data_IF_798843725501
#
_entry.id   IF_798843725501
#
_cell.length_a   1.000
_cell.length_b   1.000
_cell.length_c   1.000
_cell.angle_alpha   90.00
_cell.angle_beta   90.00
_cell.angle_gamma   90.00
#
_symmetry.space_group_name_H-M   'P 1'
#
loop_
_entity.id
_entity.type
_entity.pdbx_description
1 polymer ?
#
# COMPACT_ATOMS: atom_id res chain seq x y z
N UNK A 1 0.80 57.51 29.81
CA UNK A 1 1.88 57.16 30.50
C UNK A 1 3.33 56.81 29.31
N UNK A 2 4.29 57.89 29.87
CA UNK A 2 5.44 58.48 29.23
C UNK A 2 6.10 56.86 29.58
N UNK A 3 7.52 56.52 28.79
CA UNK A 3 8.38 56.48 29.15
C UNK A 3 9.72 56.32 27.58
N UNK A 4 10.80 57.28 27.74
CA UNK A 4 11.94 57.31 26.79
C UNK A 4 12.69 56.36 27.22
N UNK A 5 13.80 55.74 26.41
CA UNK A 5 15.04 56.21 26.77
C UNK A 5 15.74 55.71 25.25
N UNK A 6 17.09 56.43 24.99
CA UNK A 6 17.95 56.17 24.24
C UNK A 6 19.32 55.88 24.49
N UNK A 7 20.44 55.06 23.61
CA UNK A 7 21.10 54.08 24.45
C UNK A 7 22.57 54.93 24.88
N UNK A 8 23.23 54.09 25.40
CA UNK A 8 24.61 54.13 26.29
C UNK A 8 25.82 53.21 25.24
N UNK A 9 26.60 54.17 24.86
CA UNK A 9 28.18 53.41 24.70
C UNK A 9 29.22 53.68 25.66
N UNK A 10 29.93 52.76 26.11
CA UNK A 10 30.83 53.02 26.81
C UNK A 10 32.10 51.87 26.50
N UNK A 11 33.41 52.82 26.52
CA UNK A 11 34.41 52.76 25.94
C UNK A 11 35.27 51.96 26.98
N UNK A 12 36.45 51.70 26.32
CA UNK A 12 37.95 51.58 27.18
C UNK A 12 38.66 50.37 27.57
N UNK A 13 40.40 50.00 26.99
CA UNK A 13 40.67 49.47 27.46
C UNK A 13 41.17 48.54 28.26
N UNK A 14 42.59 47.47 28.07
CA UNK A 14 44.03 48.17 27.50
C UNK A 14 44.61 46.94 28.66
N UNK A 15 46.01 46.37 28.01
CA UNK A 15 46.99 45.85 28.33
C UNK A 15 46.47 44.28 29.00
N UNK A 16 47.68 43.01 28.49
CA UNK A 16 49.48 42.56 28.76
C UNK A 16 48.93 41.84 30.29
N UNK A 17 48.95 40.69 30.44
CA UNK A 17 50.00 40.33 30.90
C UNK A 17 50.52 38.89 30.12
N UNK A 18 51.46 38.95 30.11
CA UNK A 18 51.98 37.38 29.93
C UNK A 18 52.36 35.83 30.46
N UNK A 19 51.90 34.66 29.67
CA UNK A 19 52.37 33.57 30.29
C UNK A 19 52.97 33.34 31.39
N UNK A 20 52.59 32.12 32.33
CA UNK A 20 53.42 31.16 32.54
C UNK A 20 52.27 29.49 32.65
N UNK A 21 52.97 29.04 32.49
CA UNK A 21 52.72 27.34 32.16
C UNK A 21 51.61 26.60 33.46
N UNK A 22 50.89 25.92 32.95
CA UNK A 22 50.19 24.49 32.36
C UNK A 22 48.62 24.23 32.83
N UNK A 23 48.65 22.92 32.10
CA UNK A 23 47.42 22.82 32.05
C UNK A 23 46.53 23.03 31.02
N UNK A 24 46.36 22.35 29.55
CA UNK A 24 44.90 22.11 29.02
C UNK A 24 45.10 21.53 27.67
N UNK A 25 45.26 20.26 27.32
CA UNK A 25 43.59 19.85 26.72
C UNK A 25 43.65 19.94 25.22
N UNK A 26 43.65 18.71 24.39
CA UNK A 26 43.22 18.69 22.73
C UNK A 26 42.32 19.61 22.60
N UNK A 27 42.42 20.37 21.82
CA UNK A 27 41.08 21.44 21.03
C UNK A 27 42.11 22.15 19.82
N UNK A 28 42.53 21.26 18.57
CA UNK A 28 42.78 21.48 17.57
C UNK A 28 42.60 20.70 16.62
N UNK A 29 41.24 20.67 16.22
CA UNK A 29 40.87 19.58 14.91
C UNK A 29 39.24 20.46 14.84
N UNK A 30 39.01 22.24 14.47
CA UNK A 30 38.13 22.66 14.00
C UNK A 30 38.12 23.21 13.32
N UNK A 31 38.95 23.03 12.31
CA UNK A 31 38.99 24.08 10.66
C UNK A 31 38.20 22.45 9.70
N UNK A 32 37.31 23.57 9.39
CA UNK A 32 36.57 23.38 7.79
C UNK A 32 35.78 22.68 7.27
N UNK A 33 34.79 22.29 8.43
CA UNK A 33 33.45 21.76 7.66
C UNK A 33 32.74 21.84 6.61
N UNK A 34 32.52 23.89 7.00
CA UNK A 34 32.10 24.54 5.54
C UNK A 34 32.49 24.66 4.66
N UNK A 35 34.03 24.99 4.51
CA UNK A 35 34.47 24.65 2.83
C UNK A 35 34.46 23.11 2.35
N UNK A 36 34.57 22.16 3.19
CA UNK A 36 34.41 21.04 2.63
C UNK A 36 32.82 20.49 2.22
N UNK A 37 32.12 21.36 2.95
CA UNK A 37 30.70 20.86 2.60
C UNK A 37 30.52 22.09 1.68
N UNK A 38 31.08 22.87 1.34
CA UNK A 38 30.72 24.07 -0.26
C UNK A 38 31.64 23.01 -1.28
N UNK A 39 32.73 22.85 -1.47
CA UNK A 39 33.25 21.87 -2.14
C UNK A 39 32.35 20.70 -2.48
N UNK A 40 31.96 20.07 -1.85
CA UNK A 40 31.11 18.53 -2.28
C UNK A 40 29.90 19.57 -2.63
N UNK A 41 29.19 20.53 -2.20
CA UNK A 41 28.15 20.99 -3.46
C UNK A 41 28.43 21.63 -4.50
N UNK A 42 29.63 22.01 -4.66
CA UNK A 42 30.09 22.29 -5.86
C UNK A 42 30.75 21.04 -7.01
N UNK A 43 30.99 19.86 -6.03
CA UNK A 43 31.36 19.13 -7.09
C UNK A 43 29.88 18.08 -7.63
N UNK A 44 28.74 18.71 -6.94
CA UNK A 44 27.83 17.61 -7.48
C UNK A 44 27.10 18.32 -8.59
N UNK A 45 27.29 19.56 -8.74
CA UNK A 45 27.66 20.67 -9.65
C UNK A 45 27.94 20.62 -10.86
N UNK A 46 29.09 20.09 -10.93
CA UNK A 46 30.13 19.59 -12.10
C UNK A 46 29.23 18.36 -13.12
N UNK A 47 29.34 18.26 -14.45
CA UNK A 47 29.10 17.21 -14.89
C UNK A 47 29.90 15.74 -15.06
N UNK A 48 31.31 16.10 -14.80
CA UNK A 48 32.78 15.82 -15.15
C UNK A 48 33.51 15.22 -13.66
N UNK A 49 32.81 14.94 -12.81
CA UNK A 49 33.39 13.51 -12.09
C UNK A 49 33.03 12.67 -11.07
N UNK A 50 32.82 11.46 -11.47
CA UNK A 50 32.62 9.81 -10.71
C UNK A 50 33.65 9.31 -10.16
N UNK A 51 33.73 10.02 -8.68
CA UNK A 51 33.87 8.72 -7.52
C UNK A 51 32.75 7.81 -7.35
N UNK A 52 33.78 6.62 -7.00
CA UNK A 52 32.54 5.45 -6.16
C UNK A 52 31.94 5.62 -5.17
N UNK A 53 30.93 5.64 -4.74
CA UNK A 53 29.93 5.18 -3.83
C UNK A 53 30.37 4.42 -3.23
N UNK A 54 31.23 3.94 -2.07
CA UNK A 54 31.73 2.90 -1.63
C UNK A 54 32.60 3.11 -0.19
N UNK A 55 32.90 4.35 0.19
CA UNK A 55 33.58 4.07 1.42
C UNK A 55 33.11 5.27 2.72
N UNK A 56 32.10 6.04 2.46
CA UNK A 56 31.20 6.52 3.47
C UNK A 56 30.55 5.79 4.10
N UNK A 57 30.98 5.43 5.61
CA UNK A 57 30.74 4.63 6.61
C UNK A 57 30.06 6.11 7.84
N UNK A 58 29.36 6.15 8.05
CA UNK A 58 28.60 7.14 8.80
C UNK A 58 28.48 6.32 9.87
N UNK A 59 29.20 6.93 11.58
CA UNK A 59 28.83 5.55 12.56
C UNK A 59 27.71 7.06 13.55
N UNK A 60 26.65 6.27 13.61
CA UNK A 60 25.86 6.80 14.55
C UNK A 60 26.03 7.01 15.61
N UNK A 61 26.38 8.55 16.20
CA UNK A 61 26.86 8.74 17.54
C UNK A 61 25.29 9.32 18.65
N UNK A 62 25.19 8.57 19.51
CA UNK A 62 24.27 8.37 20.59
C UNK A 62 24.28 9.90 20.99
N UNK A 63 22.50 10.48 20.68
CA UNK A 63 22.11 11.70 21.42
C UNK A 63 21.91 11.39 22.40
N UNK A 64 22.15 11.64 23.60
CA UNK A 64 21.53 11.95 25.12
C UNK A 64 22.19 12.19 26.00
N UNK A 65 22.47 13.80 26.37
CA UNK A 65 22.57 14.54 27.22
C UNK A 65 22.57 15.51 26.62
N UNK A 66 22.06 17.10 26.79
CA UNK A 66 22.32 18.01 27.19
C UNK A 66 20.99 19.07 27.25
N UNK A 67 20.72 19.32 28.63
CA UNK A 67 19.65 20.07 29.11
C UNK A 67 20.36 21.05 29.80
N UNK A 68 20.08 22.72 29.62
CA UNK A 68 20.42 23.58 30.08
C UNK A 68 21.66 24.58 29.78
N UNK A 69 22.10 25.11 28.86
CA UNK A 69 22.63 26.40 28.83
C UNK A 69 21.34 27.67 27.86
N UNK A 70 21.54 28.64 27.87
CA UNK A 70 20.73 29.82 26.93
C UNK A 70 22.06 30.39 26.26
N UNK A 71 21.71 30.04 25.37
CA UNK A 71 22.91 30.99 24.04
C UNK A 71 22.21 31.33 22.57
N UNK A 72 22.02 32.44 21.85
CA UNK A 72 21.38 33.08 21.03
C UNK A 72 22.78 32.90 19.72
N UNK A 73 23.75 32.43 19.61
CA UNK A 73 24.30 32.67 18.50
C UNK A 73 24.28 30.53 18.11
N UNK A 74 24.13 29.72 18.24
CA UNK A 74 24.29 28.45 18.47
C UNK A 74 23.07 28.12 17.32
N UNK A 75 21.76 28.37 17.66
CA UNK A 75 20.69 28.60 16.66
C UNK A 75 21.03 28.54 15.68
N UNK A 76 21.33 29.50 15.18
CA UNK A 76 21.30 30.36 14.22
C UNK A 76 22.86 29.33 13.02
N UNK A 77 23.50 29.16 13.50
CA UNK A 77 24.53 27.96 12.97
C UNK A 77 23.95 26.62 12.51
N UNK A 78 23.70 26.45 13.37
CA UNK A 78 22.75 24.99 13.63
C UNK A 78 21.38 24.96 12.70
N UNK A 79 20.93 25.70 12.70
CA UNK A 79 19.71 26.53 11.65
C UNK A 79 20.07 26.24 9.63
N UNK A 80 21.25 26.91 9.96
CA UNK A 80 22.12 26.88 8.35
C UNK A 80 22.70 25.72 7.98
N UNK A 81 22.99 25.04 9.04
CA UNK A 81 23.74 23.19 8.63
C UNK A 81 22.53 22.37 8.36
N UNK A 82 21.81 22.43 9.06
CA UNK A 82 20.02 21.43 9.19
C UNK A 82 19.51 21.98 7.42
N UNK A 83 19.49 22.92 7.18
CA UNK A 83 18.89 23.26 6.05
C UNK A 83 20.04 22.60 4.77
N UNK A 84 21.58 23.09 5.11
CA UNK A 84 22.42 22.01 4.14
C UNK A 84 22.23 20.49 4.07
N UNK A 85 22.19 20.48 5.20
CA UNK A 85 22.20 19.02 5.06
C UNK A 85 20.80 18.27 4.10
N UNK A 86 19.59 18.80 4.84
CA UNK A 86 18.50 18.85 4.23
C UNK A 86 18.23 18.72 2.66
N UNK A 87 19.22 20.12 2.44
CA UNK A 87 19.57 20.55 0.36
C UNK A 87 20.26 19.40 0.34
N UNK A 88 21.09 18.71 0.91
CA UNK A 88 22.16 17.57 0.26
C UNK A 88 21.08 16.08 0.05
N UNK A 89 20.66 15.89 1.27
CA UNK A 89 19.57 14.70 1.08
C UNK A 89 18.99 14.89 -0.45
N UNK A 90 18.16 16.13 0.01
CA UNK A 90 17.04 16.00 -1.51
C UNK A 90 17.23 15.81 -2.52
N UNK A 91 18.79 16.72 -2.82
CA UNK A 91 19.76 16.43 -4.13
C UNK A 91 19.88 14.82 -4.22
N UNK A 92 20.57 14.34 -3.20
CA UNK A 92 20.89 12.83 -3.36
C UNK A 92 19.83 11.99 -3.84
N UNK A 93 18.35 12.31 -2.98
CA UNK A 93 17.41 11.41 -3.21
C UNK A 93 16.94 12.13 -4.49
N UNK A 94 17.07 13.61 -5.36
CA UNK A 94 16.59 13.62 -6.57
C UNK A 94 17.45 12.65 -7.62
N UNK A 95 18.36 12.35 -7.65
CA UNK A 95 19.73 12.25 -8.21
C UNK A 95 19.34 10.57 -8.09
N UNK A 96 18.86 9.95 -7.10
CA UNK A 96 18.14 8.06 -7.41
C UNK A 96 17.40 8.00 -7.65
N UNK A 97 16.49 8.89 -7.44
CA UNK A 97 15.15 8.67 -8.14
C UNK A 97 15.42 8.87 -10.12
N UNK A 98 16.56 9.80 -10.48
CA UNK A 98 16.50 9.80 -11.83
C UNK A 98 17.26 9.01 -12.56
N UNK A 99 18.41 8.45 -11.36
CA UNK A 99 18.71 7.34 -12.06
C UNK A 99 18.21 5.86 -12.00
N UNK A 100 17.03 5.73 -11.07
CA UNK A 100 16.33 4.38 -10.95
C UNK A 100 15.40 4.74 -12.23
N UNK A 101 14.72 5.97 -12.28
CA UNK A 101 13.77 5.70 -13.87
C UNK A 101 15.06 5.68 -15.00
N UNK A 102 15.86 5.98 -14.93
CA UNK A 102 16.74 5.71 -16.39
C UNK A 102 16.95 4.10 -16.32
N UNK A 103 16.83 3.31 -15.45
CA UNK A 103 16.92 1.87 -15.19
C UNK A 103 15.97 1.24 -15.34
N UNK A 104 14.40 1.47 -15.06
CA UNK A 104 13.71 0.90 -15.20
C UNK A 104 13.25 1.53 -17.02
N UNK A 105 14.09 2.24 -17.64
CA UNK A 105 13.21 2.89 -18.92
C UNK A 105 14.19 2.17 -19.57
N UNK A 106 15.24 1.25 -19.43
CA UNK A 106 16.72 0.52 -19.94
C UNK A 106 16.18 -0.83 -19.88
N UNK A 107 15.14 -1.28 -18.61
CA UNK A 107 14.86 -2.38 -18.65
C UNK A 107 13.28 -2.65 -19.88
N UNK A 108 12.69 -1.77 -19.63
CA UNK A 108 11.42 -1.58 -20.55
C UNK A 108 12.13 -1.70 -22.19
N UNK A 109 13.03 -1.20 -22.32
CA UNK A 109 13.47 -1.00 -23.39
C UNK A 109 14.04 -2.10 -24.24
N UNK A 110 15.36 -3.20 -23.30
CA UNK A 110 15.29 -4.64 -23.04
C UNK A 110 14.30 -5.41 -23.49
N UNK A 111 13.27 -5.17 -22.85
CA UNK A 111 12.27 -6.23 -22.93
C UNK A 111 11.65 -5.82 -24.51
N UNK A 112 11.60 -5.05 -24.55
CA UNK A 112 10.62 -4.59 -25.70
C UNK A 112 11.24 -5.16 -27.27
N UNK A 113 12.90 -5.47 -26.62
CA UNK A 113 14.16 -5.92 -27.92
C UNK A 113 14.11 -6.95 -27.79
N UNK A 114 13.50 -8.07 -26.81
CA UNK A 114 13.92 -8.95 -26.67
C UNK A 114 12.81 -9.46 -27.38
N UNK A 115 11.51 -8.87 -27.28
CA UNK A 115 9.97 -9.19 -27.28
C UNK A 115 10.04 -8.97 -29.27
N UNK A 116 10.84 -7.83 -29.83
CA UNK A 116 10.85 -8.03 -31.11
C UNK A 116 11.69 -8.95 -31.93
N UNK A 117 12.97 -9.66 -31.15
CA UNK A 117 13.54 -10.30 -31.63
C UNK A 117 12.66 -11.65 -31.73
N UNK A 118 12.21 -12.41 -30.83
CA UNK A 118 11.24 -13.58 -30.29
C UNK A 118 10.20 -13.69 -31.77
N UNK A 119 9.32 -12.89 -32.15
CA UNK A 119 8.08 -12.30 -32.79
C UNK A 119 9.33 -12.53 -34.54
N UNK A 120 10.21 -11.75 -34.60
CA UNK A 120 10.88 -11.80 -35.60
C UNK A 120 11.58 -13.60 -35.90
N UNK A 121 11.99 -14.45 -35.14
CA UNK A 121 12.47 -15.79 -35.13
C UNK A 121 11.07 -16.55 -35.17
N UNK A 122 9.96 -16.31 -34.56
CA UNK A 122 8.66 -17.08 -35.09
C UNK A 122 8.04 -16.95 -36.21
N UNK A 123 8.02 -15.26 -37.15
CA UNK A 123 7.86 -15.36 -38.07
C UNK A 123 8.81 -15.91 -39.28
N UNK A 124 10.21 -16.57 -39.01
CA UNK A 124 10.78 -16.99 -39.88
C UNK A 124 10.31 -18.30 -39.65
N UNK A 125 10.30 -19.08 -38.60
CA UNK A 125 9.83 -20.51 -38.62
C UNK A 125 8.74 -20.73 -39.52
N UNK A 126 7.98 -19.92 -39.36
CA UNK A 126 6.10 -20.15 -40.55
C UNK A 126 6.43 -20.00 -41.98
N UNK A 127 7.48 -18.89 -42.02
CA UNK A 127 7.89 -18.95 -43.55
C UNK A 127 8.64 -20.16 -44.13
N UNK A 128 9.26 -20.80 -43.03
CA UNK A 128 9.35 -22.66 -43.82
C UNK A 128 8.52 -23.68 -43.76
N UNK A 129 7.59 -23.64 -42.93
CA UNK A 129 6.35 -24.31 -43.03
C UNK A 129 5.19 -23.84 -44.07
N UNK A 130 5.57 -24.27 -45.34
CA UNK A 130 4.46 -23.97 -45.84
C UNK A 130 2.83 -24.72 -46.05
N UNK A 131 2.62 -25.93 -45.13
CA UNK A 131 1.09 -26.53 -45.03
C UNK A 131 0.64 -25.79 -44.17
N UNK A 132 0.53 -25.13 -43.05
CA UNK A 132 0.03 -24.15 -41.74
C UNK A 132 -0.13 -22.58 -41.95
N UNK A 133 0.10 -21.94 -43.45
CA UNK A 133 0.54 -21.06 -43.71
C UNK A 133 -0.74 -19.60 -43.86
N UNK A 134 -2.14 -20.33 -44.26
CA UNK A 134 -2.97 -19.23 -44.26
C UNK A 134 -3.86 -19.47 -42.35
N UNK A 135 -3.83 -20.35 -42.21
CA UNK A 135 -4.46 -20.41 -40.86
C UNK A 135 -3.94 -20.03 -39.30
N UNK A 136 -2.46 -20.13 -39.37
CA UNK A 136 -1.09 -20.12 -38.67
C UNK A 136 -0.70 -18.61 -38.76
N UNK A 137 -0.98 -17.95 -40.43
CA UNK A 137 -0.10 -16.59 -40.40
C UNK A 137 -1.25 -16.01 -40.08
N UNK A 138 -2.65 -16.29 -39.84
CA UNK A 138 -4.16 -15.60 -39.63
C UNK A 138 -3.91 -15.09 -37.67
N UNK A 139 -3.78 -16.62 -37.12
CA UNK A 139 -4.12 -16.73 -35.87
C UNK A 139 -2.99 -15.58 -35.04
N UNK A 140 -1.76 -15.82 -35.75
CA UNK A 140 -0.54 -14.94 -35.54
C UNK A 140 -0.57 -13.71 -35.44
N UNK A 141 -0.60 -13.20 -36.79
CA UNK A 141 -1.01 -11.34 -36.95
C UNK A 141 -2.17 -10.68 -36.32
N UNK A 142 -3.35 -11.90 -35.82
CA UNK A 142 -4.24 -11.46 -34.42
C UNK A 142 -3.49 -11.44 -32.88
N UNK A 143 -3.00 -12.56 -32.86
CA UNK A 143 -1.47 -12.72 -31.33
C UNK A 143 -0.43 -11.47 -31.27
N UNK A 144 0.32 -11.43 -32.37
CA UNK A 144 0.82 -10.47 -32.62
C UNK A 144 0.46 -9.11 -32.40
N UNK A 145 -0.54 -8.80 -33.20
CA UNK A 145 -1.45 -7.62 -33.09
C UNK A 145 -2.02 -7.10 -31.10
N UNK A 146 -2.97 -7.89 -31.08
CA UNK A 146 -3.12 -8.46 -29.11
C UNK A 146 -2.22 -7.98 -28.37
N UNK A 147 -0.33 -8.85 -28.60
CA UNK A 147 0.57 -8.51 -27.85
C UNK A 147 1.46 -6.98 -27.71
N UNK A 148 1.27 -6.41 -29.54
CA UNK A 148 1.92 -5.53 -29.60
C UNK A 148 0.92 -4.08 -29.03
N UNK A 149 -0.37 -4.57 -28.77
CA UNK A 149 -1.39 -3.65 -28.14
C UNK A 149 -0.99 -3.68 -26.72
N UNK A 150 -0.64 -4.85 -26.39
CA UNK A 150 -0.41 -4.75 -24.69
C UNK A 150 0.64 -4.21 -24.18
N UNK A 151 1.65 -3.79 -25.39
CA UNK A 151 3.20 -3.40 -25.40
C UNK A 151 3.16 -1.96 -25.53
N UNK A 152 2.24 -1.27 -26.09
CA UNK A 152 2.06 0.39 -25.87
C UNK A 152 1.26 -0.11 -25.20
N UNK A 153 1.43 1.54 -24.01
CA UNK A 153 0.53 2.06 -23.21
C UNK A 153 -1.19 2.41 -23.91
N UNK A 154 -1.87 0.92 -23.75
CA UNK A 154 -3.03 1.60 -24.37
C UNK A 154 -3.92 2.69 -23.86
N UNK A 155 -4.33 3.26 -24.98
CA UNK A 155 -4.77 4.44 -24.42
C UNK A 155 -6.33 3.91 -23.25
N UNK A 156 -6.67 4.19 -22.04
CA UNK A 156 -7.41 3.67 -21.08
C UNK A 156 -8.89 3.80 -21.86
N UNK A 157 -9.48 4.52 -22.45
CA UNK A 157 -11.08 4.52 -23.15
C UNK A 157 -10.83 3.57 -24.18
N UNK A 158 -10.15 3.30 -24.66
CA UNK A 158 -10.31 2.29 -25.99
C UNK A 158 -9.62 1.07 -25.13
N UNK A 159 -9.00 0.91 -23.75
CA UNK A 159 -9.25 -0.16 -23.06
C UNK A 159 -10.75 -1.01 -22.34
N UNK A 160 -11.28 0.28 -22.28
CA UNK A 160 -13.17 0.10 -21.18
C UNK A 160 -13.53 -0.58 -22.08
N UNK A 161 -13.65 0.12 -23.74
CA UNK A 161 -14.60 0.22 -25.18
C UNK A 161 -14.22 -1.86 -25.74
N UNK A 162 -13.09 -1.77 -25.82
CA UNK A 162 -12.50 -3.08 -26.16
C UNK A 162 -12.78 -4.18 -25.33
N UNK A 163 -12.59 -3.99 -23.74
CA UNK A 163 -13.29 -4.90 -22.86
C UNK A 163 -14.67 -5.35 -22.46
N UNK A 164 -14.99 -4.23 -23.17
CA UNK A 164 -16.88 -4.59 -23.25
C UNK A 164 -17.12 -4.82 -24.22
N UNK A 165 -16.48 -4.86 -25.47
CA UNK A 165 -16.84 -5.27 -26.94
C UNK A 165 -16.57 -6.95 -26.98
N UNK A 166 -15.35 -7.37 -26.04
CA UNK A 166 -14.64 -8.52 -26.11
C UNK A 166 -15.89 -9.24 -24.65
N UNK A 167 -16.10 -9.05 -23.93
CA UNK A 167 -17.42 -9.03 -23.03
C UNK A 167 -18.38 -9.63 -23.70
N UNK A 168 -19.07 -8.31 -24.55
CA UNK A 168 -20.11 -8.82 -25.27
C UNK A 168 -20.49 -10.16 -26.10
N UNK A 169 -19.29 -10.53 -26.62
CA UNK A 169 -19.13 -11.50 -27.80
C UNK A 169 -18.73 -12.51 -27.43
N UNK A 170 -18.10 -12.48 -25.85
CA UNK A 170 -17.18 -13.78 -25.72
C UNK A 170 -17.97 -14.33 -24.48
N UNK A 171 -19.32 -13.71 -23.98
CA UNK A 171 -20.12 -13.90 -22.89
C UNK A 171 -21.08 -13.49 -23.05
N UNK A 172 -21.55 -12.69 -23.38
CA UNK A 172 -23.48 -11.72 -23.17
C UNK A 172 -24.02 -12.73 -24.60
N UNK A 173 -23.31 -12.68 -25.60
CA UNK A 173 -23.90 -13.26 -26.80
C UNK A 173 -23.81 -14.51 -26.91
N UNK A 174 -23.15 -15.53 -26.53
CA UNK A 174 -23.14 -17.06 -26.35
C UNK A 174 -23.66 -17.72 -25.38
N UNK A 175 -24.23 -16.98 -24.24
CA UNK A 175 -25.43 -17.37 -23.04
C UNK A 175 -26.72 -16.52 -22.97
N UNK A 176 -27.77 -16.76 -23.92
CA UNK A 176 -28.81 -15.42 -24.38
C UNK A 176 -29.68 -16.04 -23.33
N UNK A 177 -29.90 -17.26 -22.88
CA UNK A 177 -30.63 -17.52 -21.89
C UNK A 177 -30.22 -17.26 -20.33
N UNK A 178 -29.11 -17.58 -19.71
CA UNK A 178 -28.52 -16.90 -18.78
C UNK A 178 -28.99 -15.24 -18.35
N UNK A 179 -28.14 -14.43 -19.95
CA UNK A 179 -28.54 -13.10 -19.85
C UNK A 179 -29.75 -12.65 -19.73
N UNK A 180 -30.67 -13.56 -20.11
CA UNK A 180 -32.18 -13.52 -20.50
C UNK A 180 -32.83 -13.32 -19.00
N UNK A 181 -32.70 -14.56 -18.24
CA UNK A 181 -33.02 -14.72 -16.95
C UNK A 181 -32.76 -13.63 -16.06
N UNK A 182 -30.98 -13.15 -16.21
CA UNK A 182 -30.81 -12.09 -15.59
C UNK A 182 -30.88 -10.71 -15.60
N UNK A 183 -31.81 -10.49 -16.48
CA UNK A 183 -32.26 -9.29 -16.78
C UNK A 183 -33.72 -8.97 -16.54
N UNK A 184 -33.95 -9.68 -15.47
CA UNK A 184 -35.66 -9.97 -14.90
C UNK A 184 -35.52 -9.75 -13.93
N UNK A 185 -34.32 -10.19 -12.72
CA UNK A 185 -33.49 -9.92 -11.67
C UNK A 185 -32.46 -10.57 -11.31
N UNK A 186 -32.08 -10.75 -9.90
CA UNK A 186 -31.02 -11.32 -9.44
C UNK A 186 -31.30 -11.94 -7.87
N UNK A 187 -30.74 -12.99 -7.97
CA UNK A 187 -31.19 -13.63 -6.67
C UNK A 187 -29.83 -14.74 -6.29
N UNK A 188 -28.64 -13.88 -6.06
CA UNK A 188 -27.62 -14.16 -5.57
C UNK A 188 -27.23 -15.23 -4.05
N UNK A 189 -26.28 -16.09 -3.90
CA UNK A 189 -26.24 -17.12 -3.05
C UNK A 189 -25.24 -16.52 -1.75
N UNK A 190 -24.68 -15.95 -2.15
CA UNK A 190 -23.64 -14.93 -1.22
C UNK A 190 -23.59 -13.72 -1.61
N UNK A 191 -23.18 -13.15 -0.16
CA UNK A 191 -22.77 -11.87 0.12
C UNK A 191 -21.46 -12.25 0.04
N UNK A 192 -19.80 -11.74 -0.84
CA UNK A 192 -18.84 -11.57 -0.85
C UNK A 192 -18.35 -10.30 0.09
N UNK A 193 -17.58 -9.84 0.84
CA UNK A 193 -16.50 -8.65 1.07
C UNK A 193 -14.84 -9.56 0.97
N UNK A 194 -14.76 -8.31 -0.15
CA UNK A 194 -13.36 -8.69 -0.93
C UNK A 194 -12.59 -7.23 -0.86
N UNK A 195 -10.83 -7.66 -1.18
CA UNK A 195 -10.47 -5.95 -1.05
C UNK A 195 -10.65 -5.23 -2.31
N UNK A 196 -10.72 -3.83 -2.51
CA UNK A 196 -10.58 -3.38 -3.96
C UNK A 196 -9.17 -3.52 -4.19
N UNK A 197 -7.81 -4.13 -3.84
CA UNK A 197 -6.92 -4.76 -4.64
C UNK A 197 -6.96 -5.14 -6.42
N UNK A 198 -6.42 -4.55 -6.82
CA UNK A 198 -6.98 -5.35 -8.01
C UNK A 198 -6.26 -6.44 -8.66
N UNK A 199 -5.35 -7.32 -7.59
CA UNK A 199 -4.85 -8.85 -7.56
C UNK A 199 -6.18 -10.04 -6.91
N UNK A 200 -6.97 -9.59 -6.64
CA UNK A 200 -7.66 -10.25 -5.95
C UNK A 200 -9.13 -10.04 -6.39
N UNK A 201 -9.87 -10.14 -7.29
CA UNK A 201 -11.30 -10.06 -7.95
C UNK A 201 -11.79 -11.05 -7.84
N UNK A 202 -12.87 -11.47 -6.63
CA UNK A 202 -13.51 -12.21 -6.00
C UNK A 202 -14.13 -13.32 -7.53
N UNK A 203 -14.84 -12.67 -8.13
CA UNK A 203 -15.44 -13.38 -9.32
C UNK A 203 -14.35 -14.41 -10.41
N UNK A 204 -13.02 -13.57 -10.34
CA UNK A 204 -11.76 -14.91 -10.95
C UNK A 204 -11.69 -15.68 -10.54
N UNK A 205 -11.06 -14.83 -8.55
CA UNK A 205 -10.30 -16.30 -8.01
C UNK A 205 -10.89 -17.30 -7.48
N UNK A 206 -12.85 -16.95 -7.31
CA UNK A 206 -13.45 -18.41 -7.10
C UNK A 206 -14.14 -18.69 -8.35
N UNK A 207 -14.37 -17.66 -9.53
CA UNK A 207 -14.84 -18.52 -10.78
C UNK A 207 -16.63 -18.30 -10.75
N UNK A 208 -16.58 -17.35 -9.70
CA UNK A 208 -18.10 -16.68 -9.32
C UNK A 208 -18.91 -16.22 -11.40
N UNK A 209 -19.96 -16.82 -11.16
CA UNK A 209 -20.66 -16.25 -12.77
C UNK A 209 -21.52 -15.25 -12.16
N UNK A 210 -21.94 -14.75 -13.40
CA UNK A 210 -22.89 -13.43 -13.23
C UNK A 210 -24.34 -13.50 -12.74
N UNK A 211 -24.63 -13.33 -11.38
CA UNK A 211 -25.34 -13.34 -10.31
C UNK A 211 -25.85 -14.42 -9.35
N UNK A 212 -24.51 -14.97 -9.39
CA UNK A 212 -24.41 -15.64 -8.07
C UNK A 212 -23.69 -15.12 -6.62
N UNK A 213 -22.92 -14.18 -6.90
CA UNK A 213 -22.59 -13.17 -5.70
C UNK A 213 -22.59 -11.46 -5.63
N UNK A 214 -23.03 -10.87 -4.97
CA UNK A 214 -23.33 -9.86 -4.68
C UNK A 214 -22.30 -9.52 -3.81
N UNK A 215 -21.73 -8.45 -4.30
CA UNK A 215 -20.10 -8.08 -4.16
C UNK A 215 -19.69 -6.90 -3.53
N UNK A 216 -19.15 -6.71 -2.51
CA UNK A 216 -18.79 -5.28 -1.65
C UNK A 216 -17.24 -5.17 -1.70
N UNK A 217 -16.59 -4.72 -2.29
CA UNK A 217 -15.24 -4.16 -2.37
C UNK A 217 -14.61 -2.85 -1.94
N UNK A 218 -13.75 -2.71 -0.75
CA UNK A 218 -13.44 -1.86 0.09
C UNK A 218 -11.47 -2.18 0.35
N UNK A 219 -10.89 -0.87 1.03
CA UNK A 219 -9.71 -1.00 1.47
C UNK A 219 -10.01 -1.98 2.60
N UNK A 220 -9.22 -3.07 2.56
CA UNK A 220 -9.00 -4.26 3.32
C UNK A 220 -10.30 -5.39 3.72
N UNK A 221 -10.81 -5.45 2.89
CA UNK A 221 -12.04 -6.20 2.88
C UNK A 221 -12.66 -6.14 4.54
N UNK A 222 -12.56 -5.12 5.12
CA UNK A 222 -13.15 -4.92 6.56
C UNK A 222 -14.93 -4.64 6.07
N UNK A 223 -15.28 -5.34 7.60
CA UNK A 223 -16.68 -4.87 7.82
C UNK A 223 -16.71 -4.49 8.90
N UNK A 224 -17.25 -2.68 8.78
CA UNK A 224 -17.37 -2.18 10.38
C UNK A 224 -18.35 -2.64 11.13
N UNK A 225 -18.67 -2.41 12.04
CA UNK A 225 -19.73 -2.90 13.14
C UNK A 225 -21.05 -2.24 12.58
N UNK A 226 -22.14 -2.37 13.05
CA UNK A 226 -23.61 -1.76 12.87
C UNK A 226 -23.21 -0.22 13.69
N UNK A 227 -23.35 0.63 12.41
CA UNK A 227 -23.13 1.94 13.06
C UNK A 227 -24.26 2.62 11.63
N UNK A 228 -25.57 3.54 11.99
CA UNK A 228 -26.08 4.30 11.07
C UNK A 228 -25.70 5.17 10.62
N UNK A 229 -24.89 6.08 11.07
CA UNK A 229 -24.49 7.31 10.77
C UNK A 229 -22.71 6.95 10.10
N UNK A 230 -22.00 6.62 10.75
CA UNK A 230 -20.37 6.36 10.21
C UNK A 230 -21.04 5.48 9.40
N UNK A 231 -21.05 4.27 9.01
CA UNK A 231 -21.04 3.33 8.42
C UNK A 231 -22.37 2.81 7.44
N UNK A 232 -23.15 3.76 7.33
CA UNK A 232 -24.47 3.82 6.48
C UNK A 232 -24.10 2.85 5.20
N UNK A 233 -23.24 2.82 3.93
CA UNK A 233 -23.23 2.06 2.94
C UNK A 233 -22.69 0.54 3.25
N UNK A 234 -21.90 0.34 4.66
CA UNK A 234 -22.03 -0.72 5.13
C UNK A 234 -23.26 -1.67 5.39
N UNK A 235 -23.76 -1.16 6.30
CA UNK A 235 -25.17 -1.29 6.64
C UNK A 235 -26.02 -1.49 5.60
N UNK A 236 -26.43 -0.48 4.37
CA UNK A 236 -26.99 -1.15 3.39
C UNK A 236 -26.97 -1.74 2.64
N UNK A 237 -25.60 -2.09 2.48
CA UNK A 237 -25.29 -3.37 1.28
C UNK A 237 -25.13 -4.81 2.26
N UNK A 238 -24.91 -4.71 3.83
CA UNK A 238 -25.34 -6.39 4.20
C UNK A 238 -27.05 -6.43 4.57
N UNK A 239 -27.80 -5.31 4.77
CA UNK A 239 -29.14 -5.06 4.92
C UNK A 239 -29.87 -5.37 3.62
N UNK A 240 -29.87 -5.08 2.36
CA UNK A 240 -29.86 -5.63 1.23
C UNK A 240 -29.61 -6.84 0.39
N UNK A 241 -28.58 -7.40 1.10
CA UNK A 241 -28.26 -8.66 0.79
C UNK A 241 -28.58 -9.85 1.47
N UNK A 242 -29.55 -9.46 2.72
CA UNK A 242 -29.34 -10.28 3.81
C UNK A 242 -31.32 -10.51 3.67
N UNK A 243 -31.54 -9.07 3.59
CA UNK A 243 -33.04 -8.87 3.95
C UNK A 243 -33.82 -9.23 2.51
N UNK A 244 -33.05 -8.07 1.75
CA UNK A 244 -33.69 -8.42 0.05
C UNK A 244 -33.32 -9.40 -0.85
N UNK A 245 -32.33 -9.61 -1.11
CA UNK A 245 -31.84 -10.62 -2.05
C UNK A 245 -31.71 -12.05 -0.73
N UNK A 246 -32.08 -12.25 0.27
CA UNK A 246 -31.81 -13.40 1.07
C UNK A 246 -30.75 -14.68 0.53
N UNK A 247 -29.60 -13.47 0.74
CA UNK A 247 -27.91 -14.60 0.87
C UNK A 247 -27.96 -15.50 1.41
N UNK A 248 -27.75 -16.77 1.47
CA UNK A 248 -27.23 -17.33 2.38
C UNK A 248 -26.12 -17.64 2.99
N UNK A 249 -24.90 -17.43 2.38
CA UNK A 249 -23.77 -17.19 2.52
C UNK A 249 -23.37 -15.69 2.36
N UNK A 250 -22.51 -15.55 3.63
CA UNK A 250 -21.42 -14.35 3.76
C UNK A 250 -20.16 -14.70 4.08
N UNK A 251 -19.59 -13.96 2.94
CA UNK A 251 -17.86 -14.33 3.10
C UNK A 251 -17.25 -13.36 3.47
N UNK A 252 -16.35 -13.25 4.24
CA UNK A 252 -15.56 -12.16 4.22
C UNK A 252 -13.79 -12.90 3.81
N UNK A 253 -13.08 -12.29 2.84
CA UNK A 253 -11.77 -12.76 1.51
C UNK A 253 -10.65 -11.82 2.02
N UNK A 254 -10.11 -12.26 3.14
CA UNK A 254 -9.05 -11.73 3.17
C UNK A 254 -7.65 -12.14 2.23
N UNK A 255 -6.54 -11.45 2.39
CA UNK A 255 -5.41 -11.75 1.19
C UNK A 255 -4.06 -11.64 1.31
N UNK A 256 -3.43 -12.23 1.06
CA UNK A 256 -2.08 -11.98 1.06
C UNK A 256 -1.67 -10.51 0.55
N UNK A 257 -0.19 -9.96 1.32
CA UNK A 257 0.13 -8.98 0.90
C UNK A 257 -0.79 -7.88 1.26
N UNK A 258 -1.83 -7.79 1.56
CA UNK A 258 -2.74 -6.50 2.09
C UNK A 258 -1.82 -5.12 2.14
N UNK A 259 -2.27 -4.30 1.32
CA UNK A 259 -1.91 -2.46 1.45
C UNK A 259 -2.60 -2.60 2.87
N UNK A 260 -3.80 -2.62 2.80
CA UNK A 260 -4.55 -1.83 3.96
C UNK A 260 -3.90 -2.44 5.38
N UNK A 261 -3.88 -4.08 5.26
CA UNK A 261 -3.48 -4.11 6.97
C UNK A 261 -2.49 -3.88 6.75
N UNK A 262 -1.24 -3.90 5.79
CA UNK A 262 0.31 -2.93 6.04
C UNK A 262 0.05 -1.92 6.75
N UNK A 263 -0.82 -1.01 5.92
CA UNK A 263 -1.27 0.30 6.38
C UNK A 263 -1.52 0.49 8.13
N UNK A 264 -2.65 -0.51 8.54
CA UNK A 264 -2.98 -0.81 9.90
C UNK A 264 -1.59 -1.18 10.60
N UNK A 265 -0.89 -1.97 10.68
CA UNK A 265 0.21 -2.47 11.46
C UNK A 265 1.58 -1.28 11.34
N UNK A 266 1.29 -0.33 10.62
CA UNK A 266 2.75 0.37 10.30
C UNK A 266 2.08 1.54 11.24
N UNK A 267 0.40 1.92 11.76
CA UNK A 267 0.12 3.06 12.65
C UNK A 267 0.86 3.03 14.10
N UNK A 268 1.83 4.20 14.49
CA UNK A 268 2.03 4.41 15.59
C UNK A 268 1.04 4.03 16.51
N UNK A 269 1.63 3.87 17.56
CA UNK A 269 0.72 3.58 18.84
C UNK A 269 0.71 5.46 19.86
N UNK A 270 1.12 6.17 19.49
CA UNK A 270 0.98 7.26 20.20
C UNK A 270 0.12 8.61 20.13
N UNK A 271 -1.11 8.05 19.22
CA UNK A 271 -2.41 8.31 18.90
C UNK A 271 -2.02 9.20 17.50
N UNK A 272 -1.07 9.92 16.79
CA UNK A 272 -0.91 10.48 15.56
C UNK A 272 -1.70 9.78 14.19
N UNK A 273 -1.98 10.92 13.62
CA UNK A 273 -2.85 10.52 12.48
C UNK A 273 -2.10 10.83 11.36
N UNK A 274 -1.80 10.43 9.94
CA UNK A 274 -1.08 10.54 8.94
C UNK A 274 -2.06 11.00 7.31
N UNK A 275 -3.09 10.15 7.85
CA UNK A 275 -4.27 9.96 6.85
C UNK A 275 -5.63 10.49 7.24
N UNK A 276 -6.28 11.31 6.22
CA UNK A 276 -7.72 11.94 6.37
C UNK A 276 -8.61 10.67 6.58
N UNK A 277 -9.09 9.80 5.82
CA UNK A 277 -9.35 8.44 5.55
C UNK A 277 -8.99 7.21 5.92
N UNK A 278 -8.01 7.08 5.61
CA UNK A 278 -7.51 5.41 5.13
C UNK A 278 -6.84 5.09 6.70
N UNK A 279 -6.29 5.87 7.86
CA UNK A 279 -5.81 5.43 9.43
C UNK A 279 -7.29 5.53 9.84
N UNK A 280 -8.57 6.09 9.63
CA UNK A 280 -9.56 5.71 10.36
C UNK A 280 -10.29 4.75 9.79
N UNK A 281 -10.50 4.36 8.52
CA UNK A 281 -11.09 2.99 7.93
C UNK A 281 -10.24 1.98 8.49
N UNK A 282 -8.85 1.92 8.45
CA UNK A 282 -8.06 0.43 9.08
C UNK A 282 -8.23 0.12 10.14
N UNK A 283 -8.27 1.24 11.18
CA UNK A 283 -8.53 1.22 12.19
C UNK A 283 -10.06 0.61 12.95
N UNK A 284 -10.89 0.60 11.98
CA UNK A 284 -11.89 -0.97 11.99
C UNK A 284 -11.26 -2.21 12.86
N UNK A 285 -10.32 -2.35 12.06
CA UNK A 285 -9.63 -3.87 12.30
C UNK A 285 -8.20 -3.47 13.31
N UNK A 286 -8.54 -2.46 14.45
CA UNK A 286 -7.55 -2.26 15.52
C UNK A 286 -7.07 -3.23 16.32
N UNK A 287 -8.33 -4.19 16.63
CA UNK A 287 -8.01 -5.16 17.60
C UNK A 287 -7.65 -6.11 17.37
N UNK A 288 -7.44 -6.74 15.67
CA UNK A 288 -7.13 -7.42 15.17
C UNK A 288 -5.47 -7.13 15.44
N UNK A 289 -4.75 -5.64 14.79
CA UNK A 289 -3.65 -5.40 15.08
C UNK A 289 -2.83 -5.79 16.79
N UNK A 290 -3.70 -5.42 17.97
CA UNK A 290 -3.68 -5.75 19.18
C UNK A 290 -3.33 -6.95 19.57
N UNK A 291 -3.85 -8.26 19.10
CA UNK A 291 -4.10 -9.26 18.96
C UNK A 291 -2.66 -9.82 18.59
N UNK A 292 -2.24 -9.58 17.01
CA UNK A 292 -1.09 -9.78 16.37
C UNK A 292 0.03 -9.33 17.40
N UNK A 293 -0.04 -8.38 17.97
CA UNK A 293 0.96 -7.57 18.33
C UNK A 293 1.93 -8.08 19.93
N UNK A 294 0.51 -8.50 20.65
CA UNK A 294 0.34 -9.58 21.54
C UNK A 294 1.17 -10.59 21.72
N UNK A 295 0.47 -11.54 20.45
CA UNK A 295 0.75 -13.24 21.02
C UNK A 295 1.94 -13.34 19.72
N UNK A 296 2.17 -12.24 18.90
CA UNK A 296 3.27 -12.71 17.56
C UNK A 296 4.12 -11.69 17.90
N UNK A 297 4.62 -11.01 18.76
CA UNK A 297 5.30 -9.53 18.95
C UNK A 297 7.24 -10.52 18.77
N UNK A 298 7.11 -11.48 18.64
CA UNK A 298 8.04 -11.69 18.07
C UNK A 298 8.90 -12.17 16.85
N UNK A 299 7.78 -12.02 15.94
CA UNK A 299 7.92 -12.14 14.71
C UNK A 299 8.21 -11.12 13.63
N UNK A 300 8.59 -11.28 12.51
CA UNK A 300 9.15 -10.26 11.57
C UNK A 300 7.45 -9.65 11.22
N UNK A 301 7.82 -8.42 10.89
CA UNK A 301 6.98 -7.41 10.30
C UNK A 301 5.86 -7.53 9.40
N UNK A 302 6.50 -8.30 8.23
CA UNK A 302 5.78 -9.36 7.28
C UNK A 302 5.02 -10.47 8.00
N UNK A 303 5.33 -11.53 8.70
CA UNK A 303 4.96 -12.55 9.03
C UNK A 303 3.67 -11.81 10.68
N UNK A 304 3.87 -10.57 10.81
CA UNK A 304 2.64 -9.86 11.31
C UNK A 304 1.91 -9.57 10.53
N UNK A 305 2.07 -9.03 9.72
CA UNK A 305 1.00 -8.47 8.90
C UNK A 305 0.20 -10.30 8.39
N UNK A 306 0.73 -10.73 7.57
CA UNK A 306 0.16 -11.87 7.41
C UNK A 306 -0.54 -12.98 8.14
N UNK A 307 0.01 -12.77 9.63
CA UNK A 307 -1.26 -13.22 10.73
C UNK A 307 -2.28 -11.76 11.15
N UNK A 308 -2.16 -11.02 10.51
CA UNK A 308 -3.08 -9.58 10.56
C UNK A 308 -4.08 -9.80 9.65
N UNK A 309 -3.66 -9.78 8.49
CA UNK A 309 -4.65 -10.16 7.18
C UNK A 309 -6.08 -11.37 7.80
N UNK A 310 -5.28 -12.29 8.44
CA UNK A 310 -6.13 -13.37 8.65
C UNK A 310 -7.54 -13.06 9.91
N UNK A 311 -6.33 -11.99 10.94
CA UNK A 311 -6.88 -12.00 12.35
C UNK A 311 -8.17 -10.86 11.92
N UNK A 312 -7.70 -9.86 11.05
CA UNK A 312 -8.76 -8.61 10.68
C UNK A 312 -10.00 -9.32 9.87
N UNK A 313 -9.86 -10.29 9.16
CA UNK A 313 -10.94 -11.29 8.51
C UNK A 313 -12.07 -11.74 9.91
N UNK A 314 -11.20 -12.18 10.73
CA UNK A 314 -12.29 -12.65 12.20
C UNK A 314 -13.05 -11.58 12.94
N UNK A 315 -12.41 -10.21 13.04
CA UNK A 315 -12.58 -9.29 13.92
C UNK A 315 -13.88 -8.40 12.64
N UNK A 316 -13.92 -8.74 11.65
CA UNK A 316 -14.81 -8.57 10.10
C UNK A 316 -16.29 -9.58 10.71
N UNK A 317 -15.64 -10.77 11.00
CA UNK A 317 -17.33 -11.50 10.90
C UNK A 317 -17.60 -11.38 12.34
N UNK A 318 -17.16 -10.84 13.48
CA UNK A 318 -17.43 -10.59 14.66
C UNK A 318 -18.11 -9.34 14.60
N UNK A 319 -18.18 -8.52 13.59
CA UNK A 319 -18.52 -7.12 13.57
C UNK A 319 -19.89 -7.81 12.72
N UNK A 320 -19.57 -8.38 11.84
CA UNK A 320 -21.31 -8.98 11.01
C UNK A 320 -22.23 -9.04 12.28
N UNK A 321 -22.03 -9.92 13.27
CA UNK A 321 -22.97 -10.22 14.56
C UNK A 321 -23.29 -9.12 15.05
N UNK A 322 -22.52 -7.83 15.02
CA UNK A 322 -23.49 -6.14 15.38
C UNK A 322 -24.50 -6.14 14.60
N UNK A 323 -25.11 -6.70 13.69
CA UNK A 323 -25.95 -6.17 12.86
C UNK A 323 -27.23 -7.50 13.50
N UNK A 324 -27.99 -6.73 13.94
CA UNK A 324 -29.08 -7.53 14.27
C UNK A 324 -30.06 -8.41 13.50
N UNK A 325 -29.91 -7.77 12.07
CA UNK A 325 -30.71 -9.14 10.86
C UNK A 325 -29.53 -10.30 10.49
N UNK A 326 -28.38 -9.91 10.71
CA UNK A 326 -27.25 -10.71 10.36
C UNK A 326 -27.23 -11.97 11.33
N UNK A 327 -27.78 -11.48 12.86
CA UNK A 327 -27.37 -12.49 14.23
C UNK A 327 -28.69 -13.22 14.17
N UNK A 328 -29.90 -12.62 14.14
CA UNK A 328 -31.03 -13.42 13.85
C UNK A 328 -31.07 -14.56 12.58
N UNK A 329 -30.70 -14.30 11.22
CA UNK A 329 -30.67 -15.01 10.04
C UNK A 329 -29.67 -16.11 10.23
N UNK A 330 -28.77 -16.18 11.04
CA UNK A 330 -27.07 -16.90 11.42
C UNK A 330 -27.67 -17.87 12.55
N UNK A 331 -28.03 -17.09 14.00
CA UNK A 331 -28.14 -17.83 15.08
C UNK A 331 -29.52 -18.74 15.26
N UNK A 332 -30.71 -17.77 14.90
CA UNK A 332 -31.75 -18.23 15.34
C UNK A 332 -32.81 -18.79 14.14
N UNK A 333 -32.21 -18.27 12.97
CA UNK A 333 -33.10 -19.00 11.98
C UNK A 333 -32.11 -20.30 10.80
N UNK A 334 -30.50 -19.93 11.64
CA UNK A 334 -30.26 -21.10 10.61
C UNK A 334 -30.05 -20.86 8.80
N UNK A 335 -30.42 -19.77 8.70
CA UNK A 335 -30.56 -19.42 7.09
C UNK A 335 -29.31 -18.64 6.51
N UNK A 336 -28.38 -18.34 7.26
CA UNK A 336 -27.41 -17.88 7.08
C UNK A 336 -26.03 -18.22 7.38
N UNK A 337 -24.80 -18.61 6.36
CA UNK A 337 -23.56 -18.92 7.24
C UNK A 337 -22.94 -17.91 6.78
N UNK A 338 -21.66 -17.81 7.77
CA UNK A 338 -20.69 -16.66 7.98
C UNK A 338 -19.29 -17.70 7.83
N UNK A 339 -18.44 -17.01 6.66
CA UNK A 339 -17.16 -17.63 6.67
C UNK A 339 -16.15 -16.57 6.31
N UNK A 340 -14.85 -17.09 7.01
CA UNK A 340 -13.86 -16.82 6.31
C UNK A 340 -12.90 -17.13 5.57
N UNK A 341 -12.40 -16.38 4.99
CA UNK A 341 -11.36 -16.93 3.75
C UNK A 341 -9.71 -15.72 3.83
N UNK A 342 -8.95 -16.82 3.29
CA UNK A 342 -7.63 -16.11 2.86
C UNK A 342 -6.83 -16.67 1.96
N UNK A 343 -6.86 -15.69 1.00
CA UNK A 343 -6.31 -15.98 -0.48
C UNK A 343 -4.82 -15.14 -0.45
N UNK A 344 -3.73 -16.16 -0.74
CA UNK A 344 -2.73 -16.35 -0.73
C UNK A 344 -2.04 -16.07 -2.20
N UNK A 345 -1.74 -15.13 -3.38
CA UNK A 345 -1.68 -15.08 -4.48
C UNK A 345 -0.07 -15.17 -4.56
N UNK A 346 0.37 -14.97 -3.51
CA UNK A 346 2.10 -15.27 -3.68
C UNK A 346 2.54 -17.10 -3.79
N UNK A 347 1.30 -17.75 -2.93
CA UNK A 347 1.48 -19.40 -2.63
C UNK A 347 0.48 -19.88 -3.86
N UNK A 348 -0.17 -19.37 -4.35
CA UNK A 348 -1.87 -19.53 -5.18
C UNK A 348 -2.76 -20.28 -4.22
N UNK A 349 -2.85 -20.24 -3.03
CA UNK A 349 -3.53 -21.28 -2.21
C UNK A 349 -4.84 -20.29 -1.58
N UNK A 350 -5.82 -21.55 -1.15
CA UNK A 350 -6.80 -20.65 -0.53
C UNK A 350 -7.33 -20.89 0.63
N UNK A 351 -7.52 -20.59 1.81
CA UNK A 351 -7.76 -20.96 3.01
C UNK A 351 -9.20 -20.57 3.29
N UNK A 352 -10.34 -21.69 3.96
CA UNK A 352 -11.47 -21.07 4.21
C UNK A 352 -11.62 -21.95 5.83
N UNK A 353 -12.66 -21.13 6.30
CA UNK A 353 -12.87 -21.39 7.65
C UNK A 353 -14.46 -20.58 8.55
N UNK A 354 -15.40 -21.61 8.94
CA UNK A 354 -16.05 -21.19 9.86
C UNK A 354 -16.18 -20.25 10.79
N UNK A 355 -17.12 -19.58 11.14
CA UNK A 355 -17.03 -18.62 12.51
C UNK A 355 -17.45 -19.84 13.87
N UNK A 356 -16.33 -20.10 14.45
CA UNK A 356 -16.91 -20.96 15.62
C UNK A 356 -18.19 -19.94 16.72
N UNK A 357 -19.07 -19.61 16.54
CA UNK A 357 -19.83 -19.06 16.96
C UNK A 357 -20.63 -19.85 18.32
N UNK A 358 -20.18 -20.25 19.30
CA UNK A 358 -21.14 -20.81 20.74
C UNK A 358 -21.86 -19.26 21.38
N UNK A 359 -22.99 -19.94 20.94
CA UNK A 359 -24.15 -19.00 21.99
C UNK A 359 -23.97 -20.02 23.22
N UNK A 360 -23.48 -19.26 24.10
CA UNK A 360 -23.97 -19.29 25.81
C UNK A 360 -24.66 -18.60 26.30
N UNK A 361 -26.00 -20.32 26.06
CA UNK A 361 -27.33 -20.18 26.80
C UNK A 361 -27.05 -19.59 28.43
N UNK A 362 -26.89 -18.18 28.15
CA UNK A 362 -27.30 -17.94 30.00
C UNK A 362 -28.27 -18.24 30.23
N UNK A 363 -28.40 -19.34 30.86
CA UNK A 363 -29.94 -19.82 32.16
C UNK A 363 -30.14 -18.68 32.30
N UNK A 364 -31.15 -17.77 32.53
CA UNK A 364 -31.61 -16.84 33.68
C UNK A 364 -32.39 -17.71 34.75
N UNK A 365 -32.09 -17.07 35.51
CA UNK A 365 -32.88 -17.27 36.85
C UNK A 365 -33.62 -15.96 37.00
#
# INVERSE_FOLDING_TARGET
MNFDYRPSICTSNGSLFGFNDNDNKDDMAGFDIHAKAKLILLSLQSPTFMLPISTLKFKPYHWSRCRRAKWPLQKAQDQEHKSLCVRVLTISEKKAKGQQQLLLQKKEDMAKDKYNEAVAELSNLISEKCELQGVAAAKLKQLTAELQSAAQGSDPVERIKTGFLHFRREKFEKDPALYGELAKGQSPKFLVFACSDSRVCPSHILNFQPGEAFVVRNIANMVPPYDQTKYSGMGAAIEYAVLHLKVENILVIGHSCCGGIKGLMSIPDDGTTSSEFIEPWVKICAPAKAKVKSVHSSLTFEEQCHNCEKEAVNVSLGNLLTYPFVREAAAVKKSLVLKGAHYDFVKGSFELWDLDFKISSNTSL
#
